data_IF_221984837320
#
_entry.id   IF_221984837320
#
_cell.length_a   1.000
_cell.length_b   1.000
_cell.length_c   1.000
_cell.angle_alpha   90.00
_cell.angle_beta   90.00
_cell.angle_gamma   90.00
#
_symmetry.space_group_name_H-M   'P 1'
#
loop_
_entity.id
_entity.type
_entity.pdbx_description
1 polymer ?
#
# COMPACT_ATOMS: atom_id res chain seq x y z
N UNK A 1 -1.13 0.24 -3.94
CA UNK A 1 0.04 0.16 -5.15
C UNK A 1 -0.36 -1.15 -5.80
N UNK A 2 0.39 -0.76 -7.34
CA UNK A 2 0.22 -2.16 -8.39
C UNK A 2 1.39 -2.77 -8.49
N UNK A 3 1.59 -3.79 -7.84
CA UNK A 3 2.69 -4.50 -8.00
C UNK A 3 3.09 -4.72 -9.04
N UNK A 4 4.01 -5.50 -9.89
CA UNK A 4 4.23 -6.55 -11.26
C UNK A 4 3.81 -7.57 -11.29
N UNK A 5 3.18 -8.08 -9.91
CA UNK A 5 2.75 -9.42 -10.19
C UNK A 5 0.88 -9.27 -9.82
N UNK A 6 0.43 -7.79 -9.96
CA UNK A 6 -0.75 -7.52 -9.60
C UNK A 6 -2.11 -8.34 -10.69
N UNK A 7 -1.50 -8.72 -11.78
CA UNK A 7 -2.55 -9.48 -12.49
C UNK A 7 -2.72 -11.07 -12.14
N UNK A 8 -1.57 -11.88 -11.50
CA UNK A 8 -1.87 -12.97 -10.97
C UNK A 8 -2.24 -12.80 -9.74
N UNK A 9 -2.58 -11.52 -8.41
CA UNK A 9 -3.02 -11.14 -7.34
C UNK A 9 -4.42 -11.55 -7.96
N UNK A 10 -5.07 -10.48 -8.49
CA UNK A 10 -6.21 -10.17 -8.85
C UNK A 10 -6.92 -11.24 -9.43
N UNK A 11 -6.11 -12.31 -10.57
CA UNK A 11 -6.78 -13.73 -10.73
C UNK A 11 -6.82 -13.90 -9.65
N UNK A 12 -6.17 -14.57 -8.89
CA UNK A 12 -6.01 -15.39 -7.28
C UNK A 12 -7.39 -14.93 -6.82
N UNK A 13 -7.42 -13.46 -6.61
CA UNK A 13 -8.47 -13.22 -4.97
C UNK A 13 -9.96 -13.14 -5.60
N UNK A 14 -10.26 -13.27 -7.24
CA UNK A 14 -11.08 -13.17 -8.29
C UNK A 14 -11.69 -12.07 -8.38
N UNK A 15 -10.85 -10.99 -8.27
CA UNK A 15 -11.73 -9.88 -8.13
C UNK A 15 -11.94 -9.41 -9.45
N UNK A 16 -13.50 -8.79 -9.91
CA UNK A 16 -13.97 -8.75 -11.13
C UNK A 16 -13.42 -7.22 -11.13
N UNK A 17 -13.26 -6.07 -10.46
CA UNK A 17 -13.39 -5.07 -10.25
C UNK A 17 -12.66 -3.80 -9.22
N UNK A 18 -12.49 -2.78 -9.69
CA UNK A 18 -11.39 -1.78 -8.66
C UNK A 18 -12.27 -0.81 -8.79
N UNK A 19 -12.45 0.12 -7.50
CA UNK A 19 -12.90 1.05 -7.34
C UNK A 19 -12.30 1.99 -7.37
N UNK A 20 -11.15 2.27 -6.92
CA UNK A 20 -9.81 3.42 -6.99
C UNK A 20 -8.16 2.67 -6.66
N UNK A 21 -7.34 3.29 -7.29
CA UNK A 21 -6.08 2.75 -6.89
C UNK A 21 -5.11 3.88 -6.01
N UNK A 22 -4.67 3.93 -4.97
CA UNK A 22 -3.79 4.58 -3.92
C UNK A 22 -2.54 4.33 -4.30
N UNK A 23 -1.45 4.68 -4.80
CA UNK A 23 -0.17 4.72 -4.92
C UNK A 23 1.00 5.21 -3.68
N UNK A 24 1.19 4.34 -2.79
CA UNK A 24 2.28 4.73 -1.85
C UNK A 24 3.27 5.86 -2.12
N UNK A 25 3.71 5.52 -3.87
CA UNK A 25 5.15 6.40 -4.25
C UNK A 25 5.46 5.37 -5.53
N UNK A 26 6.48 5.72 -6.51
CA UNK A 26 6.49 5.40 -7.80
C UNK A 26 7.73 4.69 -8.24
N UNK A 27 8.04 3.55 -7.02
CA UNK A 27 8.92 2.59 -7.32
C UNK A 27 8.30 1.56 -8.02
N UNK A 28 9.35 0.64 -8.87
CA UNK A 28 8.86 -0.41 -10.02
C UNK A 28 8.27 -1.45 -9.15
N UNK A 29 8.13 -1.69 -7.95
CA UNK A 29 7.59 -3.30 -7.33
C UNK A 29 5.96 -2.50 -6.82
N UNK A 30 6.04 -1.40 -6.79
CA UNK A 30 4.43 -0.62 -6.35
C UNK A 30 4.11 -0.07 -8.10
N UNK A 31 4.54 0.03 -8.85
CA UNK A 31 3.74 0.39 -9.92
C UNK A 31 3.76 -0.07 -11.25
N UNK A 32 4.49 -1.01 -11.32
CA UNK A 32 4.65 -1.70 -12.45
C UNK A 32 3.69 -2.43 -13.34
N UNK A 33 2.76 -3.01 -12.04
CA UNK A 33 1.51 -3.61 -12.94
C UNK A 33 0.28 -2.61 -12.81
N UNK A 34 0.70 -1.47 -13.49
CA UNK A 34 -0.15 -0.02 -13.74
C UNK A 34 -0.78 -0.45 -15.22
N UNK A 35 -0.36 -1.47 -16.31
CA UNK A 35 -0.99 -1.79 -17.63
C UNK A 35 -2.16 -2.88 -17.41
N UNK A 36 -2.01 -3.79 -16.00
CA UNK A 36 -2.82 -5.02 -15.88
C UNK A 36 -4.39 -4.07 -15.97
N UNK A 37 -4.14 -2.77 -15.02
CA UNK A 37 -5.54 -2.03 -14.97
C UNK A 37 -6.55 -1.83 -16.55
N UNK A 38 -5.71 -2.04 -17.21
CA UNK A 38 -6.65 -2.12 -18.43
C UNK A 38 -7.62 -3.04 -18.53
N UNK A 39 -7.47 -4.61 -18.17
CA UNK A 39 -8.49 -5.61 -18.76
C UNK A 39 -10.01 -4.74 -17.30
N UNK A 40 -9.50 -4.48 -16.41
CA UNK A 40 -10.35 -3.80 -15.33
C UNK A 40 -11.54 -2.56 -16.08
N UNK A 41 -10.35 -1.68 -16.12
CA UNK A 41 -11.21 -0.71 -17.62
C UNK A 41 -11.48 -1.24 -18.39
N UNK A 42 -11.73 -2.15 -19.16
CA UNK A 42 -12.72 -2.68 -20.68
C UNK A 42 -13.72 -3.81 -19.62
N UNK A 43 -13.56 -4.24 -18.40
CA UNK A 43 -14.82 -4.50 -18.48
C UNK A 43 -15.48 -4.07 -17.28
N UNK A 44 -15.14 -2.84 -16.70
CA UNK A 44 -16.08 -2.27 -15.52
C UNK A 44 -16.36 -0.64 -16.49
N UNK A 45 -16.15 -0.40 -17.69
CA UNK A 45 -16.54 0.38 -18.79
C UNK A 45 -16.23 1.75 -18.59
N UNK A 46 -15.72 2.21 -17.92
CA UNK A 46 -14.96 3.49 -16.95
C UNK A 46 -13.51 3.56 -16.51
N UNK A 47 -13.15 4.64 -16.80
CA UNK A 47 -11.54 4.71 -16.38
C UNK A 47 -11.50 4.73 -14.78
N UNK A 48 -10.22 4.13 -14.59
CA UNK A 48 -10.23 3.66 -12.70
C UNK A 48 -9.82 5.04 -12.40
N UNK A 49 -10.40 5.64 -10.91
CA UNK A 49 -9.84 6.42 -10.22
C UNK A 49 -8.72 6.09 -9.44
N UNK A 50 -7.49 7.26 -9.72
CA UNK A 50 -6.30 7.20 -9.05
C UNK A 50 -5.88 7.63 -8.25
N UNK A 51 -5.25 7.54 -6.91
CA UNK A 51 -4.62 8.39 -6.09
C UNK A 51 -3.14 8.50 -5.35
N UNK A 52 -2.65 9.11 -5.29
CA UNK A 52 -0.56 9.43 -5.32
C UNK A 52 -0.88 11.00 -4.61
N UNK A 53 0.13 10.80 -3.81
CA UNK A 53 0.59 11.96 -3.20
C UNK A 53 1.11 12.65 -4.61
N UNK A 54 1.53 14.22 -4.53
CA UNK A 54 1.18 14.70 -5.16
C UNK A 54 3.08 14.85 -6.11
N UNK A 55 4.13 14.65 -5.61
CA UNK A 55 5.43 14.24 -6.18
C UNK A 55 5.36 12.83 -6.58
N UNK A 56 4.56 11.69 -6.64
CA UNK A 56 4.65 10.42 -6.65
C UNK A 56 3.29 10.26 -7.73
N UNK A 57 2.33 11.28 -7.65
CA UNK A 57 1.43 11.51 -8.70
C UNK A 57 1.98 11.93 -10.27
N UNK A 58 3.00 12.92 -9.63
CA UNK A 58 3.21 13.70 -11.03
C UNK A 58 4.38 12.61 -11.60
N UNK A 59 5.55 11.93 -11.05
CA UNK A 59 5.83 11.03 -11.49
C UNK A 59 5.29 10.37 -12.22
N UNK A 60 4.02 9.42 -11.72
CA UNK A 60 3.60 8.23 -11.99
C UNK A 60 2.91 8.66 -13.56
N UNK A 61 2.17 10.27 -13.40
CA UNK A 61 1.72 10.79 -14.91
C UNK A 61 2.63 10.68 -15.74
N UNK A 62 3.59 11.53 -15.36
CA UNK A 62 4.93 11.39 -16.68
C UNK A 62 5.44 10.18 -17.00
N UNK A 63 5.62 9.17 -16.25
CA UNK A 63 6.02 8.04 -16.38
C UNK A 63 5.12 6.94 -17.53
N UNK A 64 3.68 6.91 -16.97
CA UNK A 64 2.97 6.37 -17.73
C UNK A 64 1.98 7.02 -18.50
N UNK A 65 1.89 8.15 -19.06
CA UNK A 65 1.42 8.88 -19.34
C UNK A 65 -0.05 8.56 -20.52
N UNK A 66 0.65 7.86 -21.30
CA UNK A 66 -0.38 7.25 -22.15
C UNK A 66 -1.93 6.54 -21.67
N UNK A 67 -1.47 6.27 -20.01
CA UNK A 67 -2.32 5.54 -19.30
C UNK A 67 -3.30 6.42 -18.96
N UNK A 68 -3.33 8.13 -19.01
CA UNK A 68 -4.23 8.66 -18.65
C UNK A 68 -4.38 9.98 -19.32
N UNK A 69 -3.65 9.23 -20.59
CA UNK A 69 -4.31 10.70 -21.36
C UNK A 69 -4.68 9.73 -22.50
N UNK A 70 -4.67 8.34 -22.96
CA UNK A 70 -5.12 7.67 -24.15
C UNK A 70 -3.70 7.98 -25.01
N UNK A 71 -3.65 7.21 -26.57
CA UNK A 71 -3.11 7.46 -27.69
C UNK A 71 -3.61 6.85 -28.39
N UNK A 72 -3.60 7.48 -30.30
CA UNK A 72 -4.32 7.17 -31.16
C UNK A 72 -5.39 5.97 -31.48
N UNK A 73 -6.57 6.86 -30.90
CA UNK A 73 -7.50 6.10 -30.81
C UNK A 73 -7.66 5.38 -29.33
N UNK A 74 -7.23 4.99 -28.36
CA UNK A 74 -7.04 4.34 -27.50
C UNK A 74 -7.74 5.38 -26.50
N UNK A 75 -8.70 4.95 -25.38
CA UNK A 75 -9.29 5.83 -24.71
C UNK A 75 -8.06 5.81 -22.86
N UNK A 76 -8.25 6.78 -22.24
CA UNK A 76 -7.77 7.25 -21.03
C UNK A 76 -8.01 5.71 -20.28
N UNK A 77 -7.24 4.71 -19.65
CA UNK A 77 -7.69 4.17 -19.11
C UNK A 77 -7.82 4.03 -17.28
N UNK A 78 -7.42 5.32 -17.23
CA UNK A 78 -7.20 5.65 -15.72
C UNK A 78 -7.61 7.48 -15.81
N UNK A 79 -7.82 7.26 -14.70
CA UNK A 79 -8.62 8.86 -14.01
C UNK A 79 -7.44 9.44 -12.53
N UNK A 80 -8.27 10.30 -11.93
CA UNK A 80 -8.09 10.77 -11.17
C UNK A 80 -7.19 11.72 -10.64
N UNK A 81 -6.37 12.11 -9.57
CA UNK A 81 -5.69 13.43 -8.86
C UNK A 81 -5.03 12.91 -7.79
N UNK A 82 -4.31 13.80 -7.29
CA UNK A 82 -2.83 14.13 -6.35
C UNK A 82 -3.55 13.98 -5.08
N UNK A 83 -3.57 13.49 -4.36
CA UNK A 83 -4.02 13.30 -2.69
C UNK A 83 -3.35 14.63 -2.08
N UNK A 84 -4.30 15.96 -2.01
CA UNK A 84 -3.65 16.76 -0.61
C UNK A 84 -4.53 16.83 0.35
N UNK A 85 -5.14 16.19 0.75
CA UNK A 85 -5.78 15.98 1.90
C UNK A 85 -6.95 14.65 1.94
N UNK A 86 -6.90 14.35 3.49
CA UNK A 86 -8.19 13.18 3.57
C UNK A 86 -9.31 13.38 2.46
N UNK A 87 -9.60 11.96 2.22
CA UNK A 87 -10.87 12.01 1.28
C UNK A 87 -11.94 10.36 1.39
N UNK A 88 -12.53 10.46 0.74
CA UNK A 88 -13.88 9.35 0.54
C UNK A 88 -13.52 8.75 -0.61
N UNK A 89 -13.46 7.26 -0.49
CA UNK A 89 -13.73 6.71 -1.65
C UNK A 89 -14.76 5.23 -1.08
N UNK A 90 -16.22 5.69 -2.00
CA UNK A 90 -17.08 5.11 -1.05
C UNK A 90 -17.43 5.57 0.00
N UNK A 91 -17.61 4.71 0.80
CA UNK A 91 -17.81 4.65 2.22
C UNK A 91 -16.27 4.73 3.19
N UNK A 92 -15.51 4.48 2.44
CA UNK A 92 -14.13 4.50 2.92
C UNK A 92 -13.56 5.53 3.29
N UNK A 93 -13.16 6.07 4.08
CA UNK A 93 -12.40 7.36 4.59
C UNK A 93 -11.01 7.05 4.46
N UNK A 94 -9.90 7.69 3.63
CA UNK A 94 -9.19 7.79 3.31
C UNK A 94 -7.95 8.73 3.94
N UNK A 95 -7.23 8.33 5.32
CA UNK A 95 -6.21 9.44 5.39
C UNK A 95 -4.64 9.07 5.59
N UNK A 96 -3.82 9.55 5.51
CA UNK A 96 -2.51 9.43 4.93
C UNK A 96 -1.44 10.15 6.01
N UNK A 97 -0.48 9.78 6.02
CA UNK A 97 1.10 10.58 6.44
C UNK A 97 2.41 10.07 5.35
N UNK A 98 2.87 11.37 5.44
CA UNK A 98 4.30 11.39 4.53
C UNK A 98 5.07 10.97 5.63
N UNK A 99 6.04 9.38 5.29
CA UNK A 99 7.01 8.70 5.62
C UNK A 99 8.61 9.01 4.96
N UNK A 100 9.22 9.30 5.54
CA UNK A 100 10.85 9.47 4.87
C UNK A 100 11.41 7.41 4.20
N UNK A 101 11.55 7.62 3.11
CA UNK A 101 12.10 6.78 2.41
C UNK A 101 13.59 6.85 1.09
N UNK A 102 14.38 7.31 2.21
CA UNK A 102 15.80 7.55 1.44
C UNK A 102 15.61 8.82 0.66
N UNK A 103 15.77 8.96 -0.40
CA UNK A 103 15.74 10.05 -1.10
C UNK A 103 14.34 10.90 -1.35
N UNK A 104 13.34 9.87 -1.47
CA UNK A 104 12.05 10.70 -1.66
C UNK A 104 11.01 10.32 -0.16
N UNK A 105 9.67 10.71 -0.48
CA UNK A 105 8.50 10.05 0.74
C UNK A 105 7.75 9.47 0.31
N UNK A 106 7.22 8.50 1.05
CA UNK A 106 6.06 7.50 0.62
C UNK A 106 5.07 7.97 1.54
N UNK A 107 3.53 7.57 1.06
CA UNK A 107 2.27 7.33 1.82
C UNK A 107 2.13 5.98 2.81
N UNK A 108 1.65 6.40 4.16
CA UNK A 108 1.03 5.66 4.53
C UNK A 108 -0.20 5.72 4.99
N UNK A 109 -1.26 4.78 4.53
CA UNK A 109 -2.48 5.30 4.56
C UNK A 109 -3.19 4.89 5.64
N UNK A 110 -4.62 5.35 6.25
CA UNK A 110 -5.36 4.70 6.98
C UNK A 110 -6.73 4.38 6.61
N UNK A 111 -6.98 3.48 6.47
CA UNK A 111 -8.81 3.20 5.69
C UNK A 111 -9.47 3.39 7.18
N UNK A 112 -10.86 3.68 6.86
CA UNK A 112 -11.60 3.61 8.09
C UNK A 112 -13.02 3.76 7.41
N UNK A 113 -13.88 2.61 8.04
CA UNK A 113 -15.38 2.28 7.35
C UNK A 113 -15.91 1.56 8.79
N UNK A 114 -17.64 2.02 8.74
CA UNK A 114 -18.23 1.44 9.85
C UNK A 114 -17.77 0.99 11.11
N UNK A 115 -16.61 1.64 11.59
CA UNK A 115 -16.29 2.16 13.01
C UNK A 115 -15.06 1.06 13.23
N UNK A 116 -14.48 0.38 11.60
CA UNK A 116 -12.76 -0.15 11.79
C UNK A 116 -12.28 0.24 10.86
N UNK A 117 -10.83 -0.11 11.59
CA UNK A 117 -9.65 0.77 10.95
C UNK A 117 -8.74 -0.05 10.16
N UNK A 118 -8.14 -0.17 8.98
CA UNK A 118 -6.79 -0.59 8.18
C UNK A 118 -5.63 0.53 8.65
N UNK A 119 -4.65 0.46 8.69
CA UNK A 119 -3.52 1.09 8.70
C UNK A 119 -2.41 0.03 7.43
N UNK A 120 -2.03 0.86 6.11
CA UNK A 120 -0.87 0.30 5.40
C UNK A 120 0.32 1.07 5.57
N UNK A 121 1.61 0.52 5.90
CA UNK A 121 2.84 1.48 5.91
C UNK A 121 3.81 0.66 5.06
N UNK A 122 3.85 0.58 3.70
CA UNK A 122 5.23 0.03 3.09
C UNK A 122 6.74 1.30 3.37
N UNK A 123 7.55 0.93 3.13
CA UNK A 123 8.67 2.01 2.29
C UNK A 123 8.72 3.03 3.42
N UNK A 124 9.25 2.49 4.45
CA UNK A 124 9.81 3.65 5.57
C UNK A 124 11.37 4.22 6.12
N UNK A 125 11.76 4.76 6.52
CA UNK A 125 13.02 4.29 6.76
C UNK A 125 12.91 4.37 8.34
N UNK A 126 12.27 5.14 9.07
CA UNK A 126 12.21 5.42 10.60
C UNK A 126 10.74 5.55 10.74
N UNK A 127 10.02 5.08 12.11
CA UNK A 127 8.86 5.17 12.51
C UNK A 127 8.77 6.66 13.05
N UNK A 128 7.81 7.34 12.07
CA UNK A 128 7.80 8.68 12.98
C UNK A 128 6.73 8.88 13.63
N UNK A 129 6.60 10.25 14.90
CA UNK A 129 5.45 10.61 15.83
C UNK A 129 3.79 10.63 15.14
N UNK A 130 4.33 11.35 13.47
CA UNK A 130 3.20 11.31 12.62
C UNK A 130 2.30 10.14 12.03
N UNK A 131 3.26 9.05 12.11
CA UNK A 131 2.92 7.72 11.84
C UNK A 131 2.37 7.05 13.44
N UNK A 132 2.97 7.61 13.95
CA UNK A 132 2.32 7.08 15.45
C UNK A 132 0.93 7.27 16.03
N UNK A 133 0.79 8.84 15.46
CA UNK A 133 -0.63 9.33 16.12
C UNK A 133 -1.68 9.29 14.79
N UNK A 134 -1.11 8.81 13.55
CA UNK A 134 -2.35 8.39 12.60
C UNK A 134 -2.72 6.58 13.29
N UNK A 135 -1.65 6.09 13.01
CA UNK A 135 -1.74 4.43 13.06
C UNK A 135 -2.38 3.86 14.73
N UNK A 136 -2.31 4.98 15.73
CA UNK A 136 -3.06 4.63 17.04
C UNK A 136 -4.04 4.00 16.79
N UNK A 137 -4.25 2.93 17.75
CA UNK A 137 -5.48 2.08 18.25
C UNK A 137 -6.26 1.24 16.95
N UNK A 138 -5.32 1.01 15.57
CA UNK A 138 -6.27 0.14 14.62
C UNK A 138 -6.33 -0.62 14.73
N UNK A 139 -7.64 -1.42 13.99
CA UNK A 139 -8.00 -2.71 13.97
C UNK A 139 -6.89 -3.66 13.25
N UNK A 140 -6.38 -3.72 11.80
CA UNK A 140 -5.54 -3.85 11.54
C UNK A 140 -4.47 -2.89 11.07
N UNK A 141 -2.87 -3.63 11.35
CA UNK A 141 -2.09 -2.38 10.81
C UNK A 141 -0.95 -3.64 9.32
N UNK A 142 -1.23 -3.49 8.66
CA UNK A 142 -0.54 -4.17 7.35
C UNK A 142 0.79 -3.38 7.73
N UNK A 143 2.35 -3.59 7.79
CA UNK A 143 3.15 -3.01 8.12
C UNK A 143 4.64 -3.74 7.29
N UNK A 144 5.69 -2.91 6.35
CA UNK A 144 6.79 -3.41 5.87
C UNK A 144 8.01 -3.66 7.39
N UNK A 145 8.46 -4.68 6.85
CA UNK A 145 9.28 -5.44 7.90
C UNK A 145 10.70 -5.90 6.83
N UNK A 146 10.83 -5.77 6.08
CA UNK A 146 12.26 -6.25 4.82
C UNK A 146 12.85 -7.02 5.65
N UNK A 147 13.95 -7.05 6.60
CA UNK A 147 14.69 -7.92 7.02
C UNK A 147 14.78 -7.82 8.37
N UNK A 148 15.80 -8.45 8.86
CA UNK A 148 16.17 -8.76 10.38
C UNK A 148 16.79 -7.69 10.70
N UNK A 149 18.50 -7.62 9.65
CA UNK A 149 19.15 -6.53 9.73
C UNK A 149 18.74 -4.96 9.37
N UNK A 150 19.51 -4.53 10.14
CA UNK A 150 19.08 -2.66 9.95
C UNK A 150 19.24 -2.63 8.02
N UNK A 151 18.43 -1.38 7.53
CA UNK A 151 18.39 -1.26 6.20
C UNK A 151 18.61 0.29 6.35
N UNK A 152 19.06 1.40 5.07
CA UNK A 152 18.86 2.52 4.81
C UNK A 152 18.00 3.14 4.83
N UNK A 153 16.77 2.39 4.08
CA UNK A 153 15.36 2.80 3.57
C UNK A 153 14.47 2.30 3.71
N UNK A 154 14.23 1.06 4.77
CA UNK A 154 13.57 0.12 5.35
C UNK A 154 13.56 -0.03 6.28
N UNK A 155 12.30 -0.67 7.08
CA UNK A 155 12.39 -0.78 8.95
C UNK A 155 13.06 -2.21 8.30
N UNK A 156 13.76 -2.41 9.14
CA UNK A 156 13.69 -3.80 9.39
C UNK A 156 13.00 -4.34 10.77
N UNK A 157 12.91 -5.28 11.10
CA UNK A 157 12.56 -6.29 12.07
C UNK A 157 12.22 -5.45 13.39
N UNK A 158 12.88 -5.44 14.05
CA UNK A 158 13.03 -4.89 15.23
C UNK A 158 12.76 -3.38 15.35
N UNK A 159 12.64 -2.33 14.25
CA UNK A 159 12.24 -1.21 14.26
C UNK A 159 10.54 -1.08 13.60
N UNK A 160 10.30 -1.97 13.16
CA UNK A 160 8.80 -2.28 12.74
C UNK A 160 8.16 -2.96 14.05
N UNK A 161 8.36 -4.24 15.34
CA UNK A 161 7.83 -4.31 16.00
C UNK A 161 7.85 -3.20 17.11
N UNK A 162 9.01 -2.49 17.50
CA UNK A 162 9.17 -1.15 18.15
C UNK A 162 7.59 0.02 17.47
N UNK A 163 7.39 -0.08 16.13
CA UNK A 163 6.69 0.92 15.88
C UNK A 163 5.01 0.08 16.15
N UNK A 164 5.29 -1.20 16.03
CA UNK A 164 3.66 -1.68 16.55
C UNK A 164 3.43 -1.72 17.68
N UNK A 165 4.26 -1.76 19.16
CA UNK A 165 4.65 -1.45 20.23
C UNK A 165 3.76 0.09 20.23
N UNK A 166 4.04 0.99 19.91
CA UNK A 166 3.78 2.55 19.91
C UNK A 166 1.95 2.57 19.40
N UNK A 167 1.84 1.75 18.54
CA UNK A 167 0.67 1.88 17.52
C UNK A 167 -0.30 1.42 18.33
N UNK A 168 0.10 -0.14 18.96
CA UNK A 168 -1.30 -0.76 19.55
C UNK A 168 -2.35 -0.82 19.05
N UNK A 169 -2.29 -1.95 17.92
CA UNK A 169 -2.80 -1.96 16.54
C UNK A 169 -3.51 -3.57 17.36
N UNK A 170 -4.82 -4.18 16.94
CA UNK A 170 -5.41 -5.31 17.12
C UNK A 170 -4.75 -6.59 16.58
N UNK A 171 -4.21 -6.08 15.54
CA UNK A 171 -3.71 -7.30 14.76
C UNK A 171 -2.37 -6.66 13.82
N UNK A 172 -1.71 -7.24 13.55
CA UNK A 172 -0.41 -6.77 13.21
C UNK A 172 0.05 -7.70 11.78
N UNK A 173 -0.06 -7.54 9.98
CA UNK A 173 0.45 -8.12 8.91
C UNK A 173 1.87 -7.77 9.03
N UNK A 174 3.19 -8.45 9.04
CA UNK A 174 4.20 -7.87 8.29
C UNK A 174 4.30 -8.45 6.72
N UNK A 175 4.73 -7.60 6.03
CA UNK A 175 4.54 -7.46 4.33
C UNK A 175 6.17 -6.82 3.83
N UNK A 176 5.97 -6.67 2.48
CA UNK A 176 7.94 -6.38 2.23
C UNK A 176 8.59 -6.69 2.62
N UNK A 177 8.72 -8.45 2.51
CA UNK A 177 9.80 -8.68 3.47
C UNK A 177 10.76 -9.57 2.17
N UNK A 178 12.34 -9.48 2.64
CA UNK A 178 13.25 -10.26 1.56
C UNK A 178 13.16 -11.74 1.78
N UNK A 179 13.98 -12.38 1.04
CA UNK A 179 14.11 -13.75 1.03
C UNK A 179 14.44 -14.08 2.70
N UNK A 180 15.83 -13.32 3.06
CA UNK A 180 15.83 -13.66 4.40
C UNK A 180 15.10 -14.09 5.51
N UNK A 181 14.01 -13.76 5.70
CA UNK A 181 12.43 -13.24 6.45
C UNK A 181 11.82 -14.71 5.91
N UNK A 182 12.13 -15.79 6.42
CA UNK A 182 12.31 -17.11 6.29
C UNK A 182 10.75 -17.51 7.31
N UNK A 183 9.30 -17.71 6.15
CA UNK A 183 7.81 -17.49 7.16
C UNK A 183 7.93 -18.16 8.42
N UNK A 184 7.75 -19.82 8.07
CA UNK A 184 7.66 -20.52 9.45
C UNK A 184 8.89 -20.27 10.69
N UNK A 185 10.06 -19.92 10.52
CA UNK A 185 11.22 -19.53 11.80
C UNK A 185 10.08 -17.95 12.42
N UNK A 186 10.00 -17.05 11.53
CA UNK A 186 9.30 -15.85 11.57
C UNK A 186 8.34 -15.78 12.39
N UNK A 187 7.03 -16.73 11.81
CA UNK A 187 6.07 -16.67 12.78
C UNK A 187 5.71 -18.01 13.46
N UNK A 188 7.08 -18.20 14.40
CA UNK A 188 7.18 -18.93 15.29
C UNK A 188 7.84 -17.96 16.62
N UNK A 189 8.61 -16.82 16.25
CA UNK A 189 9.28 -15.71 17.05
C UNK A 189 8.18 -14.87 17.24
N UNK A 190 7.37 -14.29 16.58
CA UNK A 190 6.57 -13.62 16.42
C UNK A 190 5.57 -12.70 17.56
N UNK A 191 5.66 -11.93 18.32
CA UNK A 191 4.58 -11.42 19.20
C UNK A 191 2.75 -11.69 18.61
N UNK A 192 2.66 -12.22 20.08
CA UNK A 192 0.89 -12.85 19.52
C UNK A 192 0.27 -11.63 19.22
N UNK A 193 -0.80 -11.90 18.01
CA UNK A 193 -0.93 -11.00 17.02
C UNK A 193 -0.20 -9.94 15.99
N UNK A 194 0.68 -10.68 15.92
CA UNK A 194 1.69 -10.13 14.55
C UNK A 194 1.70 -11.40 13.79
N UNK A 195 1.62 -11.69 12.67
CA UNK A 195 2.06 -12.28 11.49
C UNK A 195 2.97 -12.01 10.55
N UNK A 196 3.34 -12.83 10.19
CA UNK A 196 4.03 -12.60 8.82
C UNK A 196 2.71 -12.62 7.10
N UNK A 197 2.60 -11.98 6.86
CA UNK A 197 1.96 -12.12 5.74
C UNK A 197 2.31 -12.77 4.16
N UNK A 198 1.22 -13.21 3.41
CA UNK A 198 1.80 -13.74 2.28
C UNK A 198 0.29 -13.97 1.37
N UNK A 199 0.90 -13.62 -0.08
CA UNK A 199 0.06 -13.87 -1.04
C UNK A 199 -1.08 -14.23 -0.86
N UNK A 200 -2.71 -13.66 -0.90
CA UNK A 200 -3.69 -14.27 -0.75
C UNK A 200 -4.26 -14.24 0.81
N UNK A 201 -3.28 -13.85 1.98
CA UNK A 201 -3.73 -13.47 2.71
C UNK A 201 -4.76 -12.89 3.46
N UNK A 202 -5.86 -13.24 3.89
CA UNK A 202 -7.05 -12.52 4.46
C UNK A 202 -7.32 -12.39 5.83
N UNK A 203 -8.31 -11.35 6.45
CA UNK A 203 -8.68 -11.05 7.44
C UNK A 203 -10.41 -10.34 7.24
N UNK A 204 -11.27 -10.94 8.39
CA UNK A 204 -12.59 -10.10 8.03
C UNK A 204 -12.80 -9.43 9.99
N UNK A 205 -12.75 -7.80 9.85
CA UNK A 205 -12.78 -7.17 11.00
C UNK A 205 -14.02 -6.38 10.98
#
# INVERSE_FOLDING_TARGET
>A
DTSPDLREQLLAAGAPRIDAVLWTHEHADHCHGIDDLRQLFLAQGKPIPCYARPEAWRRLVNRFSYAWQGNGGYPAVLGGQALTGPGMIGDIRVDFVDMPHGGITTAGFKFSSHGKSVGYATDFQQFTPQMASLFKGLDLFVVDALRRKPHPTHPHLALTLDGIARVEPEHSVLMHMDSSMDYENLAAELPAKVVPGYDGWEMTL
#
